data_IF_389723557613
#
_entry.id   IF_389723557613
#
_cell.length_a   1.000
_cell.length_b   1.000
_cell.length_c   1.000
_cell.angle_alpha   90.00
_cell.angle_beta   90.00
_cell.angle_gamma   90.00
#
_symmetry.space_group_name_H-M   'P 1'
#
loop_
_entity.id
_entity.type
_entity.pdbx_description
1 polymer ?
#
# COMPACT_ATOMS: atom_id res chain seq x y z
N UNK A 1 -2.09 5.25 -22.33
CA UNK A 1 -1.33 6.24 -22.18
C UNK A 1 -0.65 6.12 -20.97
N UNK A 2 -1.09 5.28 -19.89
CA UNK A 2 -0.31 5.15 -19.07
C UNK A 2 1.15 4.42 -19.26
N UNK A 3 1.36 3.62 -20.05
CA UNK A 3 2.96 2.85 -20.96
C UNK A 3 3.74 4.14 -21.15
N UNK A 4 3.34 5.00 -21.65
CA UNK A 4 4.10 6.29 -22.25
C UNK A 4 3.99 7.52 -21.46
N UNK A 5 2.83 7.82 -20.68
CA UNK A 5 2.36 9.03 -20.22
C UNK A 5 2.39 8.56 -18.84
N UNK A 6 2.35 9.43 -17.89
CA UNK A 6 2.09 9.09 -16.59
C UNK A 6 1.39 9.99 -16.31
N UNK A 7 -0.01 9.13 -15.45
CA UNK A 7 -1.17 10.13 -15.13
C UNK A 7 -0.92 11.19 -14.41
N UNK A 8 -1.08 11.91 -14.15
CA UNK A 8 -1.51 13.15 -13.15
C UNK A 8 -2.86 13.04 -13.08
N UNK A 9 -2.99 13.10 -12.09
CA UNK A 9 -4.53 12.97 -10.93
C UNK A 9 -4.81 14.16 -10.43
N UNK A 10 -4.31 14.82 -10.59
CA UNK A 10 -4.76 16.63 -10.21
C UNK A 10 -4.52 16.62 -9.07
N UNK A 11 -4.26 17.91 -8.40
CA UNK A 11 -3.95 18.36 -6.80
C UNK A 11 -5.10 18.22 -5.98
N UNK A 12 -4.79 17.92 -4.71
CA UNK A 12 -5.97 17.59 -3.74
C UNK A 12 -5.74 18.98 -2.31
N UNK A 13 -6.69 18.89 -1.68
CA UNK A 13 -6.68 19.83 -0.21
C UNK A 13 -6.83 19.03 0.25
N UNK A 14 -5.57 18.96 1.52
CA UNK A 14 -5.40 18.25 3.20
C UNK A 14 -6.66 18.54 4.21
N UNK A 15 -7.01 19.71 4.05
CA UNK A 15 -7.80 19.85 4.76
C UNK A 15 -9.39 20.03 4.72
N UNK A 16 -9.51 19.40 3.19
CA UNK A 16 -11.07 18.98 3.03
C UNK A 16 -11.84 17.70 3.23
N UNK A 17 -13.24 17.52 3.55
CA UNK A 17 -13.77 16.53 4.54
C UNK A 17 -13.65 15.18 3.74
N UNK A 18 -13.22 14.88 2.10
CA UNK A 18 -12.79 13.93 1.59
C UNK A 18 -11.24 13.60 1.40
N UNK A 19 -10.03 14.09 2.12
CA UNK A 19 -8.89 14.55 2.10
C UNK A 19 -8.18 13.53 1.90
N UNK A 20 -8.81 12.60 2.82
CA UNK A 20 -7.63 10.72 3.07
C UNK A 20 -8.20 10.16 1.98
N UNK A 21 -9.30 10.17 1.26
CA UNK A 21 -10.37 9.44 0.35
C UNK A 21 -8.93 10.04 -1.25
N UNK A 22 -8.65 11.36 -0.95
CA UNK A 22 -8.20 11.67 -2.12
C UNK A 22 -6.45 11.10 -1.77
N UNK A 23 -6.02 11.42 -1.14
CA UNK A 23 -4.81 11.16 -0.43
C UNK A 23 -4.39 9.41 -0.94
N UNK A 24 -5.33 8.59 -0.29
CA UNK A 24 -5.17 7.58 -0.57
C UNK A 24 -5.12 7.09 -1.65
N UNK A 25 -6.40 8.00 -3.17
CA UNK A 25 -6.34 7.81 -3.95
C UNK A 25 -4.72 8.15 -4.81
N UNK A 26 -4.23 9.16 -4.73
CA UNK A 26 -2.72 9.80 -4.96
C UNK A 26 -1.20 8.76 -4.50
N UNK A 27 -1.60 7.77 -3.43
CA UNK A 27 -0.78 7.33 -3.00
C UNK A 27 -0.25 5.72 -3.45
N UNK A 28 -1.46 5.54 -4.50
CA UNK A 28 -1.95 4.17 -5.42
C UNK A 28 -1.36 4.45 -6.31
N UNK A 29 -1.34 5.96 -7.06
CA UNK A 29 -1.83 6.46 -8.19
C UNK A 29 -0.52 6.13 -9.38
N UNK A 30 0.61 6.31 -8.50
CA UNK A 30 1.88 5.87 -9.08
C UNK A 30 2.62 7.34 -9.41
N UNK A 31 1.78 8.01 -9.93
CA UNK A 31 2.21 9.52 -10.03
C UNK A 31 2.53 10.74 -9.22
N UNK A 32 2.71 11.80 -9.53
CA UNK A 32 3.24 12.97 -8.64
C UNK A 32 2.06 13.64 -7.63
N UNK A 33 2.11 14.23 -6.23
CA UNK A 33 1.43 14.26 -5.30
C UNK A 33 1.45 15.72 -5.37
N UNK A 34 0.36 16.51 -5.15
CA UNK A 34 0.28 17.77 -5.58
C UNK A 34 -0.92 18.38 -4.71
N UNK A 35 -0.60 19.25 -3.63
CA UNK A 35 -1.28 19.79 -2.73
C UNK A 35 -1.75 21.52 -3.13
N UNK A 36 -3.14 21.59 -3.01
CA UNK A 36 -3.97 23.05 -3.55
C UNK A 36 -4.87 23.38 -1.83
N UNK A 37 -3.98 23.43 -1.39
CA UNK A 37 -4.28 23.96 0.19
C UNK A 37 -4.56 25.58 0.45
N UNK A 38 -5.22 26.02 0.80
CA UNK A 38 -5.13 27.41 1.59
C UNK A 38 -4.27 28.04 2.06
N UNK A 39 -3.22 29.04 1.64
CA UNK A 39 -2.26 29.66 2.45
C UNK A 39 -3.35 30.47 3.85
N UNK A 40 -2.83 29.91 4.52
CA UNK A 40 -3.25 30.16 6.02
C UNK A 40 -2.97 28.96 7.85
N UNK A 41 -3.06 29.66 8.23
CA UNK A 41 -2.79 29.09 10.20
C UNK A 41 -4.12 28.10 9.74
N UNK A 42 -3.17 26.62 9.80
CA UNK A 42 -4.60 25.70 10.17
C UNK A 42 -4.89 25.32 8.59
N UNK A 43 -4.70 25.81 7.52
CA UNK A 43 -5.21 25.25 5.78
C UNK A 43 -4.37 23.65 5.45
N UNK A 44 -3.59 23.18 6.79
CA UNK A 44 -2.29 21.84 6.63
C UNK A 44 -2.85 20.68 7.26
N UNK A 45 -3.38 19.63 6.72
CA UNK A 45 -3.34 18.53 7.70
C UNK A 45 -2.09 17.76 7.49
N UNK A 46 -1.30 18.31 8.31
CA UNK A 46 0.30 17.68 8.20
C UNK A 46 -0.07 16.15 8.93
N UNK A 47 -0.56 15.48 9.48
CA UNK A 47 -1.06 14.29 10.09
C UNK A 47 -1.25 13.45 8.62
N UNK A 48 -1.83 13.95 7.32
CA UNK A 48 -2.31 13.55 6.49
C UNK A 48 -1.10 13.64 5.53
N UNK A 49 -0.46 14.54 5.52
CA UNK A 49 0.85 14.73 4.42
C UNK A 49 1.64 13.69 4.73
N UNK A 50 2.13 13.38 5.97
CA UNK A 50 2.98 12.72 5.93
C UNK A 50 2.67 11.04 5.99
N UNK A 51 1.41 10.83 5.95
CA UNK A 51 1.06 9.61 5.54
C UNK A 51 0.93 9.24 3.93
N UNK A 52 1.46 10.34 3.31
CA UNK A 52 2.10 10.32 2.02
C UNK A 52 3.25 10.70 1.50
N UNK A 53 4.30 10.99 1.87
CA UNK A 53 5.41 12.23 1.93
C UNK A 53 6.51 11.67 3.13
N UNK A 54 7.84 11.55 2.71
CA UNK A 54 8.69 11.50 3.83
C UNK A 54 8.97 12.95 4.17
N UNK A 55 10.10 12.25 5.13
CA UNK A 55 10.22 13.85 5.41
C UNK A 55 11.00 14.91 4.61
N UNK A 56 12.09 13.97 3.45
CA UNK A 56 12.77 14.98 2.41
C UNK A 56 11.75 15.13 1.34
N UNK A 57 10.44 15.13 1.87
CA UNK A 57 9.17 15.34 0.84
C UNK A 57 9.37 14.43 -0.56
N UNK A 58 10.22 13.93 -0.73
CA UNK A 58 9.99 12.38 -1.77
C UNK A 58 8.87 11.65 -0.94
N UNK A 59 8.51 10.66 -2.09
CA UNK A 59 7.17 9.78 -1.53
C UNK A 59 7.59 8.35 -2.08
N UNK A 60 7.18 7.21 -1.12
CA UNK A 60 6.76 5.68 -1.69
C UNK A 60 5.88 5.78 -2.45
N UNK A 61 6.35 5.94 -3.91
CA UNK A 61 5.79 6.24 -5.13
C UNK A 61 5.37 4.38 -5.41
N UNK A 62 4.02 4.17 -6.20
CA UNK A 62 4.06 2.57 -6.60
C UNK A 62 5.22 2.76 -8.44
N UNK A 63 5.35 1.87 -8.91
CA UNK A 63 6.59 1.39 -10.17
C UNK A 63 5.79 1.92 -11.29
N UNK A 64 4.31 1.63 -11.02
CA UNK A 64 3.56 1.57 -12.39
C UNK A 64 2.46 2.72 -12.41
N UNK A 65 1.75 2.89 -13.36
CA UNK A 65 0.72 3.99 -13.12
C UNK A 65 -0.67 2.74 -12.82
N UNK A 66 -1.69 3.30 -11.63
CA UNK A 66 -2.90 2.72 -11.36
C UNK A 66 -3.22 2.38 -12.46
N UNK A 67 -3.89 0.81 -12.35
CA UNK A 67 -5.05 0.28 -13.54
C UNK A 67 -6.65 -0.22 -12.89
N UNK A 68 -7.34 0.28 -13.40
CA UNK A 68 -8.19 -0.85 -12.80
C UNK A 68 -8.27 -2.32 -12.96
N UNK A 69 -8.82 -3.22 -11.76
CA UNK A 69 -9.01 -4.73 -11.84
C UNK A 69 -10.04 -4.98 -13.26
N UNK A 70 -9.94 -6.51 -13.49
CA UNK A 70 -10.43 -6.72 -14.38
C UNK A 70 -11.95 -6.62 -14.03
N UNK A 71 -12.77 -7.16 -13.05
CA UNK A 71 -13.83 -7.12 -12.90
C UNK A 71 -14.71 -5.52 -12.53
N UNK A 72 -13.26 -4.50 -12.58
CA UNK A 72 -14.28 -3.06 -12.33
C UNK A 72 -14.12 -2.53 -13.91
N UNK A 73 -13.46 -2.59 -14.84
CA UNK A 73 -13.12 -2.52 -16.40
C UNK A 73 -15.09 -2.01 -16.62
N UNK A 74 -15.44 -2.84 -16.72
CA UNK A 74 -16.91 -2.32 -17.25
C UNK A 74 -17.96 -2.17 -16.43
N UNK A 75 -17.69 -2.04 -15.03
CA UNK A 75 -18.73 -1.19 -14.29
C UNK A 75 -19.24 0.36 -14.23
N UNK A 76 -20.14 0.87 -13.64
CA UNK A 76 -20.22 2.33 -13.43
C UNK A 76 -20.29 2.51 -11.95
N UNK A 77 -18.54 2.55 -11.40
CA UNK A 77 -18.70 2.90 -9.45
C UNK A 77 -19.84 4.12 -9.29
N UNK A 78 -20.27 5.33 -10.36
CA UNK A 78 -20.03 6.40 -9.97
C UNK A 78 -21.99 6.47 -9.07
N UNK A 79 -22.25 5.37 -10.25
CA UNK A 79 -24.05 5.57 -10.43
C UNK A 79 -24.65 4.55 -10.23
N UNK A 80 -24.35 3.21 -10.15
CA UNK A 80 -25.28 1.29 -10.24
C UNK A 80 -25.43 0.84 -8.92
N UNK A 81 -25.16 1.71 -7.69
CA UNK A 81 -25.55 1.08 -6.33
C UNK A 81 -24.91 -0.04 -6.03
N UNK A 82 -23.85 -0.50 -6.77
CA UNK A 82 -23.74 -1.71 -6.58
C UNK A 82 -21.73 -1.96 -6.60
N UNK A 83 -21.25 -1.19 -7.39
CA UNK A 83 -19.97 -1.37 -7.73
C UNK A 83 -18.90 -0.54 -7.19
N UNK A 84 -17.92 -1.31 -6.71
CA UNK A 84 -16.50 -0.21 -5.79
C UNK A 84 -15.47 -0.21 -7.19
N UNK A 85 -14.84 0.95 -7.47
CA UNK A 85 -13.83 0.98 -8.13
C UNK A 85 -12.69 0.45 -7.19
N UNK A 86 -12.61 -0.68 -7.96
CA UNK A 86 -10.87 -1.53 -7.84
C UNK A 86 -9.83 -1.28 -8.97
N UNK A 87 -8.99 -0.70 -7.87
CA UNK A 87 -7.94 -0.03 -8.95
C UNK A 87 -6.63 -0.95 -8.11
N UNK A 88 -5.35 -1.47 -9.08
CA UNK A 88 -4.18 -2.03 -9.09
C UNK A 88 -2.92 -1.26 -9.56
N UNK A 89 -1.80 -1.77 -8.18
CA UNK A 89 -0.59 -1.04 -8.75
C UNK A 89 0.27 -1.81 -7.99
N UNK A 90 1.78 -1.58 -7.99
CA UNK A 90 3.02 -2.62 -7.93
C UNK A 90 3.70 -1.75 -7.82
N UNK A 91 4.76 -2.23 -6.23
CA UNK A 91 5.75 -2.21 -5.29
C UNK A 91 6.53 -2.30 -5.55
N UNK A 92 7.77 -2.48 -5.65
CA UNK A 92 9.06 -3.27 -5.51
C UNK A 92 8.54 -4.64 -5.23
N UNK A 93 8.70 -4.55 -4.12
CA UNK A 93 7.87 -6.05 -3.41
C UNK A 93 6.73 -6.21 -3.13
N UNK A 94 6.31 -6.17 -3.77
CA UNK A 94 4.37 -5.76 -3.80
C UNK A 94 4.01 -5.57 -5.22
N UNK A 95 2.06 -6.33 -4.88
CA UNK A 95 1.46 -5.17 -5.08
C UNK A 95 0.07 -3.96 -4.27
N UNK A 96 -0.57 -3.09 -4.35
CA UNK A 96 -1.33 -3.03 -3.73
C UNK A 96 -2.94 -2.62 -4.64
N UNK A 97 -3.86 -2.95 -4.06
CA UNK A 97 -5.21 -2.58 -4.24
C UNK A 97 -5.74 -1.51 -3.72
N UNK A 98 -6.53 -0.64 -4.60
CA UNK A 98 -6.93 0.32 -3.67
C UNK A 98 -8.72 0.16 -3.79
N UNK A 99 -9.45 -0.07 -3.23
CA UNK A 99 -11.00 -0.01 -3.01
C UNK A 99 -11.75 1.08 -3.09
N UNK A 100 -12.24 1.99 -3.88
CA UNK A 100 -13.21 3.17 -3.07
C UNK A 100 -14.49 2.92 -3.38
N UNK A 101 -15.46 3.54 -2.57
CA UNK A 101 -16.63 3.47 -2.41
C UNK A 101 -16.99 5.49 -3.87
N UNK A 102 -17.18 5.05 -4.57
CA UNK A 102 -16.84 6.08 -6.33
C UNK A 102 -18.60 6.70 -5.78
N UNK A 103 -19.85 6.05 -5.09
CA UNK A 103 -21.05 6.05 -5.54
C UNK A 103 -21.63 7.52 -5.29
N UNK A 104 -22.31 7.84 -6.28
CA UNK A 104 -23.51 9.08 -5.84
C UNK A 104 -22.80 10.42 -5.89
N UNK A 105 -21.84 10.63 -6.63
CA UNK A 105 -21.64 11.76 -7.94
C UNK A 105 -20.44 11.59 -8.78
N UNK A 106 -20.52 12.25 -9.83
CA UNK A 106 -19.51 12.16 -10.60
C UNK A 106 -19.58 12.64 -12.45
N UNK A 107 -18.64 12.94 -12.81
CA UNK A 107 -19.33 13.80 -14.34
C UNK A 107 -19.77 13.40 -15.41
N UNK A 108 -20.90 14.13 -15.87
CA UNK A 108 -21.96 13.35 -16.70
C UNK A 108 -21.70 14.06 -18.27
N UNK A 109 -21.53 13.19 -19.01
CA UNK A 109 -20.84 12.95 -20.28
C UNK A 109 -21.98 13.78 -21.29
N UNK A 110 -23.60 13.10 -20.98
CA UNK A 110 -24.46 14.01 -22.04
C UNK A 110 -24.84 15.35 -21.28
N UNK A 111 -24.84 15.45 -19.92
CA UNK A 111 -24.92 17.28 -19.59
C UNK A 111 -23.85 18.29 -19.57
N UNK A 112 -22.37 17.49 -19.72
CA UNK A 112 -21.26 18.43 -19.47
C UNK A 112 -21.09 19.36 -17.43
N UNK A 113 -21.45 18.28 -17.07
CA UNK A 113 -21.54 18.83 -15.16
C UNK A 113 -21.18 17.58 -14.90
N UNK A 114 -21.04 17.91 -13.21
CA UNK A 114 -20.81 16.97 -12.62
C UNK A 114 -22.86 16.90 -11.82
N UNK A 115 -22.79 15.82 -11.62
CA UNK A 115 -24.07 15.30 -10.77
C UNK A 115 -23.95 14.51 -9.88
N UNK A 116 -25.06 14.96 -8.90
CA UNK A 116 -24.66 14.13 -7.73
C UNK A 116 -26.42 13.69 -7.59
N UNK A 117 -26.49 11.99 -7.12
CA UNK A 117 -27.89 10.94 -6.85
C UNK A 117 -27.51 10.51 -5.86
N UNK A 118 -28.35 11.24 -5.01
CA UNK A 118 -28.38 11.20 -3.03
C UNK A 118 -29.10 9.69 -3.09
N UNK A 119 -29.79 8.98 -4.04
CA UNK A 119 -30.26 7.43 -4.11
C UNK A 119 -29.21 6.43 -4.06
N UNK A 120 -27.48 7.14 -4.85
CA UNK A 120 -26.72 6.41 -5.23
C UNK A 120 -25.36 6.20 -3.65
N UNK A 121 -25.80 7.34 -3.15
CA UNK A 121 -24.98 7.78 -1.66
C UNK A 121 -25.52 6.06 -0.75
N UNK A 122 -24.92 5.52 -0.97
CA UNK A 122 -24.75 3.92 -0.05
C UNK A 122 -23.52 3.39 0.32
N UNK A 123 -23.85 2.40 1.33
CA UNK A 123 -22.74 1.35 1.12
C UNK A 123 -22.71 1.04 -0.03
N UNK A 124 -21.41 0.13 -0.06
CA UNK A 124 -21.57 -0.83 -1.77
C UNK A 124 -20.25 -1.97 -0.80
N UNK A 125 -20.64 -2.96 -1.14
CA UNK A 125 -19.38 -4.43 -0.80
C UNK A 125 -19.47 -5.08 -2.18
N UNK A 126 -18.29 -6.07 -1.85
CA UNK A 126 -17.43 -6.65 -3.28
C UNK A 126 -16.40 -7.51 -2.42
N UNK A 127 -15.58 -8.38 -2.93
CA UNK A 127 -15.06 -8.63 -2.82
C UNK A 127 -13.42 -8.10 -3.35
N UNK A 128 -11.92 -8.83 -2.51
CA UNK A 128 -10.87 -8.37 -2.74
C UNK A 128 -10.06 -10.15 -2.96
N UNK A 129 -9.36 -9.96 -3.63
CA UNK A 129 -8.74 -11.17 -3.95
C UNK A 129 -7.09 -10.44 -4.98
N UNK A 130 -6.10 -11.83 -4.33
CA UNK A 130 -4.81 -11.87 -4.96
C UNK A 130 -4.56 -11.85 -6.31
N UNK A 131 -5.34 -12.10 -7.02
CA UNK A 131 -5.77 -12.11 -8.56
C UNK A 131 -6.77 -11.26 -9.08
N UNK A 132 -6.99 -10.36 -8.38
CA UNK A 132 -7.26 -8.89 -8.78
C UNK A 132 -6.19 -7.99 -9.52
N UNK A 133 -4.71 -8.65 -9.17
CA UNK A 133 -3.67 -7.99 -9.46
C UNK A 133 -3.06 -8.78 -10.57
N UNK A 134 -3.07 -7.82 -11.80
CA UNK A 134 -2.11 -8.40 -13.39
C UNK A 134 -0.41 -9.16 -12.88
N UNK A 135 -0.17 -9.63 -12.11
CA UNK A 135 0.82 -10.23 -11.71
C UNK A 135 1.80 -10.09 -12.51
N UNK A 136 1.66 -10.66 -14.07
CA UNK A 136 2.24 -10.93 -15.17
C UNK A 136 3.10 -9.65 -15.88
N UNK A 137 1.86 -8.31 -15.36
CA UNK A 137 2.74 -7.38 -15.61
C UNK A 137 3.88 -6.82 -14.44
N UNK A 138 4.24 -7.14 -13.81
CA UNK A 138 5.05 -6.65 -12.47
C UNK A 138 6.32 -6.29 -12.88
N UNK A 139 6.83 -5.12 -13.61
CA UNK A 139 7.73 -4.92 -14.05
C UNK A 139 9.50 -5.81 -13.12
N UNK A 140 9.22 -5.71 -11.84
CA UNK A 140 10.11 -6.47 -11.07
C UNK A 140 10.34 -7.71 -10.97
N UNK A 141 9.55 -8.62 -11.82
CA UNK A 141 9.38 -9.81 -12.27
C UNK A 141 10.60 -10.54 -12.72
N UNK A 142 11.16 -10.08 -13.46
CA UNK A 142 11.87 -10.53 -14.25
C UNK A 142 13.80 -10.36 -13.45
N UNK A 143 13.96 -10.39 -12.50
CA UNK A 143 15.32 -10.26 -11.78
C UNK A 143 15.06 -10.75 -10.71
N UNK A 144 14.22 -11.40 -9.79
CA UNK A 144 14.08 -11.52 -8.68
C UNK A 144 14.97 -12.82 -8.41
N UNK A 145 16.13 -13.50 -7.44
CA UNK A 145 16.17 -14.23 -7.68
C UNK A 145 15.52 -15.01 -5.96
N UNK A 146 14.40 -14.00 -5.27
CA UNK A 146 13.69 -14.65 -4.55
C UNK A 146 12.86 -15.62 -4.50
N UNK A 147 12.86 -17.11 -3.88
CA UNK A 147 11.95 -18.12 -4.21
C UNK A 147 10.77 -17.72 -3.36
N UNK A 148 9.69 -17.55 -4.24
CA UNK A 148 8.19 -17.00 -3.29
C UNK A 148 7.58 -17.91 -2.77
N UNK A 149 6.75 -18.65 -1.85
CA UNK A 149 5.77 -19.90 -1.57
C UNK A 149 4.24 -19.94 -1.99
N UNK A 150 4.18 -19.01 -3.01
CA UNK A 150 2.99 -18.94 -3.67
C UNK A 150 1.91 -18.36 -2.77
N UNK A 151 2.20 -17.69 -1.47
CA UNK A 151 1.18 -17.12 -0.19
C UNK A 151 1.90 -15.70 -0.40
N UNK A 152 0.72 -14.72 0.06
CA UNK A 152 0.49 -13.51 0.11
C UNK A 152 0.39 -12.71 1.39
N UNK A 153 0.84 -12.06 2.14
CA UNK A 153 0.43 -11.56 3.04
C UNK A 153 -0.32 -10.35 2.85
N UNK A 154 -1.07 -10.31 3.04
CA UNK A 154 -2.48 -8.79 2.89
C UNK A 154 -2.55 -8.17 3.71
N UNK A 155 -2.12 -7.28 3.94
CA UNK A 155 -2.63 -6.29 4.53
C UNK A 155 -3.33 -4.65 4.62
N UNK A 156 -4.48 -5.09 5.41
CA UNK A 156 -5.73 -4.25 5.20
C UNK A 156 -4.51 -2.52 6.21
N UNK A 157 -4.89 -1.34 5.53
CA UNK A 157 -4.43 -0.04 5.87
C UNK A 157 -5.50 0.51 6.55
N UNK A 158 -6.88 0.52 6.59
CA UNK A 158 -7.63 0.87 7.48
C UNK A 158 -7.64 0.06 8.80
N UNK A 159 -7.71 -1.03 8.60
CA UNK A 159 -8.16 -1.61 10.10
C UNK A 159 -6.48 -2.00 11.11
N UNK A 160 -5.73 -2.02 10.34
CA UNK A 160 -4.21 -2.09 10.54
C UNK A 160 -4.27 -4.12 10.19
N UNK A 161 -5.03 -5.10 9.70
CA UNK A 161 -4.93 -6.37 9.87
C UNK A 161 -4.05 -6.77 8.87
N UNK A 162 -3.69 -8.05 9.24
CA UNK A 162 -2.99 -9.09 8.36
C UNK A 162 -3.38 -10.51 8.32
N UNK A 163 -3.30 -10.97 7.16
CA UNK A 163 -4.14 -12.36 6.73
C UNK A 163 -3.29 -12.78 5.70
N UNK A 164 -3.50 -13.97 5.47
CA UNK A 164 -2.55 -14.70 4.12
C UNK A 164 -4.44 -15.33 3.24
N UNK A 165 -3.35 -14.30 2.17
CA UNK A 165 -4.09 -15.21 0.77
C UNK A 165 -3.08 -15.86 -0.28
N UNK A 166 -3.75 -17.09 -0.90
CA UNK A 166 -3.19 -17.32 -2.69
C UNK A 166 -3.89 -17.39 -3.58
N UNK A 167 -3.49 -18.28 -4.61
CA UNK A 167 -4.87 -18.16 -5.86
C UNK A 167 -6.14 -19.05 -5.62
N UNK A 168 -5.81 -20.36 -4.66
CA UNK A 168 -6.98 -21.05 -4.39
C UNK A 168 -7.83 -20.34 -3.05
N UNK A 169 -7.25 -18.96 -2.10
CA UNK A 169 -8.30 -18.92 -1.71
C UNK A 169 -9.53 -18.48 -1.55
N UNK A 170 -10.24 -18.36 -0.95
CA UNK A 170 -11.62 -17.21 -1.41
C UNK A 170 -11.27 -15.84 -1.33
N UNK A 171 -12.17 -15.33 -2.33
CA UNK A 171 -12.23 -13.32 -1.88
C UNK A 171 -12.43 -12.61 -0.67
N UNK A 172 -11.33 -11.54 -0.19
CA UNK A 172 -12.00 -11.29 1.08
C UNK A 172 -13.64 -10.37 0.66
N UNK A 173 -14.79 -10.84 1.57
CA UNK A 173 -15.52 -9.39 1.64
C UNK A 173 -15.03 -8.16 2.09
N UNK A 174 -15.18 -6.89 1.49
CA UNK A 174 -15.45 -6.03 1.87
C UNK A 174 -16.77 -5.06 1.54
N UNK A 175 -17.03 -4.06 2.88
CA UNK A 175 -17.86 -3.06 2.51
C UNK A 175 -17.67 -1.93 3.01
N UNK A 176 -17.85 -0.94 1.86
CA UNK A 176 -17.07 0.29 2.05
C UNK A 176 -18.15 1.18 2.49
N UNK A 177 -18.80 2.42 3.02
CA UNK A 177 -19.26 3.69 3.65
C UNK A 177 -19.22 4.60 2.19
N UNK A 178 -20.47 5.23 2.23
CA UNK A 178 -20.49 6.75 1.05
C UNK A 178 -18.97 7.16 1.07
N UNK A 179 -18.49 7.98 0.38
CA UNK A 179 -16.96 8.44 0.29
C UNK A 179 -15.76 7.70 1.18
N UNK A 180 -15.87 6.61 1.17
CA UNK A 180 -14.87 5.63 2.14
C UNK A 180 -13.72 4.86 1.19
N UNK A 181 -13.00 4.40 1.35
CA UNK A 181 -11.75 3.93 0.99
C UNK A 181 -11.31 2.56 1.53
N UNK A 182 -10.61 1.94 1.12
CA UNK A 182 -9.51 1.12 1.70
C UNK A 182 -8.51 0.55 0.66
N UNK A 183 -7.12 0.57 1.42
CA UNK A 183 -5.59 -0.09 0.37
C UNK A 183 -5.69 -1.31 1.34
N UNK A 184 -4.78 -1.95 0.35
CA UNK A 184 -4.84 -3.62 0.51
C UNK A 184 -3.71 -4.06 -0.44
N UNK A 185 -2.54 -4.06 0.78
CA UNK A 185 -1.17 -4.28 0.45
C UNK A 185 -0.70 -5.81 0.40
N UNK A 186 -0.38 -6.10 -0.78
CA UNK A 186 0.46 -7.86 -0.98
C UNK A 186 1.26 -7.74 -0.83
N UNK A 187 2.32 -8.96 0.05
CA UNK A 187 3.38 -8.81 -0.35
C UNK A 187 3.82 -10.02 0.08
N UNK A 188 4.41 -10.85 -1.39
CA UNK A 188 4.97 -11.89 -1.51
C UNK A 188 5.45 -13.16 -0.35
N UNK A 189 5.07 -14.06 0.53
CA UNK A 189 5.93 -14.71 1.65
C UNK A 189 6.95 -15.31 0.76
N UNK A 190 8.57 -14.78 1.51
CA UNK A 190 9.63 -15.09 0.99
C UNK A 190 9.93 -16.35 1.82
N UNK A 191 10.63 -17.58 1.86
CA UNK A 191 10.86 -18.39 2.65
C UNK A 191 12.15 -18.86 1.96
N UNK A 192 13.29 -18.67 4.08
CA UNK A 192 14.19 -18.34 4.00
C UNK A 192 15.22 -19.83 4.04
N UNK A 193 15.64 -20.35 3.10
CA UNK A 193 16.02 -21.54 2.66
C UNK A 193 16.50 -23.08 4.01
N UNK A 194 17.47 -22.16 4.09
CA UNK A 194 17.98 -23.42 5.26
C UNK A 194 17.41 -22.97 6.97
N UNK A 195 16.57 -22.34 7.08
CA UNK A 195 15.67 -22.10 8.57
C UNK A 195 14.13 -22.54 8.76
N UNK A 196 13.53 -22.62 6.99
CA UNK A 196 12.18 -22.88 6.56
C UNK A 196 11.75 -21.49 7.27
N UNK A 197 12.20 -20.27 7.94
CA UNK A 197 11.29 -19.22 8.07
C UNK A 197 10.34 -18.68 7.51
N UNK A 198 9.35 -17.91 7.40
CA UNK A 198 8.83 -17.14 6.42
C UNK A 198 8.60 -16.13 6.97
N UNK A 199 8.73 -14.94 6.05
CA UNK A 199 9.18 -13.96 5.88
C UNK A 199 8.18 -12.58 4.55
N UNK A 200 7.49 -11.34 5.08
CA UNK A 200 7.24 -10.88 4.50
C UNK A 200 6.76 -9.36 4.99
N UNK A 201 8.18 -8.20 4.32
CA UNK A 201 8.24 -7.42 4.80
C UNK A 201 6.83 -6.06 4.27
N UNK A 202 6.05 -6.06 5.22
CA UNK A 202 5.33 -4.60 4.66
C UNK A 202 5.83 -3.17 4.85
N UNK A 203 6.58 -2.65 5.63
CA UNK A 203 7.65 -1.27 6.14
C UNK A 203 6.93 -0.86 6.58
N UNK A 204 6.65 0.69 6.33
CA UNK A 204 6.43 1.68 7.16
C UNK A 204 4.71 1.72 7.43
N UNK A 205 4.05 1.27 8.05
CA UNK A 205 3.15 1.33 7.98
C UNK A 205 1.97 2.38 8.42
N UNK A 206 2.59 3.55 9.02
CA UNK A 206 2.03 4.90 8.79
C UNK A 206 1.91 5.46 7.52
N UNK A 207 2.53 5.13 6.94
CA UNK A 207 2.03 5.35 5.23
C UNK A 207 1.32 4.45 4.29
N UNK A 208 0.36 5.46 3.80
CA UNK A 208 -0.63 4.77 3.09
C UNK A 208 -0.19 3.70 1.92
N UNK A 209 0.97 4.28 0.91
CA UNK A 209 1.75 2.97 0.28
C UNK A 209 3.29 2.13 0.79
N UNK A 210 2.75 1.56 2.35
CA UNK A 210 4.10 0.92 3.40
C UNK A 210 4.49 0.72 2.77
N UNK A 211 4.47 -0.76 1.70
CA UNK A 211 5.20 -1.47 1.14
C UNK A 211 6.52 -0.98 -0.65
N UNK A 212 5.51 0.31 -0.36
CA UNK A 212 6.63 1.65 -0.99
C UNK A 212 7.76 2.04 -0.22
N UNK A 213 7.72 1.65 0.77
CA UNK A 213 8.94 1.62 1.80
C UNK A 213 10.21 1.22 1.46
N UNK A 214 9.98 0.03 1.25
CA UNK A 214 10.87 -1.10 0.96
C UNK A 214 11.78 -1.06 -0.46
N UNK A 215 13.07 -0.29 -0.23
CA UNK A 215 14.12 -0.12 -1.26
C UNK A 215 14.76 -1.37 -1.71
N UNK A 216 15.34 -1.77 -1.44
CA UNK A 216 16.22 -3.45 -1.21
C UNK A 216 15.67 -4.35 0.01
N UNK A 217 15.65 -5.38 -0.50
CA UNK A 217 15.52 -7.10 0.53
C UNK A 217 16.47 -7.87 -0.23
N UNK A 218 17.33 -8.41 0.71
CA UNK A 218 18.48 -9.34 0.45
C UNK A 218 18.08 -10.76 1.60
N UNK A 219 18.47 -12.19 1.07
CA UNK A 219 18.53 -13.27 1.49
C UNK A 219 19.89 -13.46 2.14
N UNK A 220 20.25 -13.28 3.06
CA UNK A 220 21.84 -14.09 3.10
C UNK A 220 21.74 -14.79 3.91
N UNK A 221 23.06 -15.60 3.76
CA UNK A 221 23.65 -17.02 4.94
C UNK A 221 22.62 -17.88 5.04
N UNK A 222 21.42 -17.78 4.41
CA UNK A 222 19.82 -18.94 4.59
C UNK A 222 19.24 -18.68 5.89
N UNK A 223 19.70 -18.12 6.45
CA UNK A 223 18.83 -17.82 7.98
C UNK A 223 18.86 -16.00 8.34
N UNK A 224 19.39 -15.22 7.48
CA UNK A 224 19.38 -13.69 7.39
C UNK A 224 18.40 -12.72 6.65
N UNK A 225 17.87 -12.20 7.10
CA UNK A 225 17.60 -10.80 5.94
C UNK A 225 17.84 -9.69 6.28
N UNK A 226 18.30 -9.35 4.82
CA UNK A 226 19.10 -7.46 4.77
C UNK A 226 17.25 -6.71 4.36
N UNK A 227 16.94 -5.53 4.71
CA UNK A 227 16.26 -4.64 4.01
C UNK A 227 16.82 -3.27 4.28
N UNK A 228 16.70 -2.77 3.15
CA UNK A 228 16.45 -1.16 3.41
C UNK A 228 15.08 -0.24 2.75
N UNK A 229 14.81 0.56 3.87
CA UNK A 229 13.72 1.21 4.36
C UNK A 229 13.76 2.47 4.27
N UNK A 230 12.85 3.73 3.57
CA UNK A 230 13.37 4.96 3.10
C UNK A 230 12.28 5.40 4.28
N UNK A 231 12.40 6.31 5.16
CA UNK A 231 11.55 6.92 6.06
C UNK A 231 11.78 6.91 7.26
N UNK A 232 10.55 7.43 8.18
CA UNK A 232 10.58 7.28 9.82
C UNK A 232 9.43 6.49 9.99
N UNK A 233 9.08 5.55 11.40
CA UNK A 233 7.80 5.35 11.86
C UNK A 233 8.20 4.19 11.92
N UNK A 234 6.62 3.47 12.08
CA UNK A 234 6.61 1.98 12.58
C UNK A 234 6.59 1.42 11.64
N UNK A 235 8.04 0.32 11.73
CA UNK A 235 8.23 -0.44 10.25
C UNK A 235 7.39 -1.96 11.07
N UNK A 236 6.93 -2.39 10.17
CA UNK A 236 6.10 -4.00 10.22
C UNK A 236 6.86 -5.07 9.16
N UNK A 237 6.66 -5.86 9.57
CA UNK A 237 6.98 -7.10 8.60
C UNK A 237 5.98 -8.36 9.24
N UNK A 238 5.47 -9.98 8.50
CA UNK A 238 5.36 -10.56 9.32
C UNK A 238 6.63 -11.63 9.35
N UNK A 239 6.96 -12.73 10.22
CA UNK A 239 7.96 -13.56 10.57
C UNK A 239 7.17 -15.09 11.08
N UNK A 240 7.12 -15.87 10.75
CA UNK A 240 6.78 -16.69 10.90
C UNK A 240 7.30 -17.10 12.08
N UNK A 241 8.62 -17.14 12.99
CA UNK A 241 9.26 -17.77 13.95
C UNK A 241 9.93 -16.30 14.62
N UNK A 242 10.38 -16.04 15.62
CA UNK A 242 10.96 -14.99 16.54
C UNK A 242 12.62 -14.52 16.19
N UNK A 243 12.54 -13.35 15.46
CA UNK A 243 13.84 -13.37 15.27
C UNK A 243 14.85 -13.43 16.66
N UNK A 244 16.28 -14.49 16.18
CA UNK A 244 17.31 -13.98 17.61
C UNK A 244 17.80 -12.94 17.68
N UNK A 245 18.03 -11.33 16.76
CA UNK A 245 18.21 -10.09 16.69
C UNK A 245 17.56 -9.56 15.32
N UNK A 246 17.26 -8.33 15.73
CA UNK A 246 16.77 -6.80 15.01
C UNK A 246 17.75 -6.00 15.11
N UNK A 247 17.95 -5.18 13.66
CA UNK A 247 19.13 -4.32 13.57
C UNK A 247 18.62 -2.96 12.74
N UNK A 248 18.66 -1.78 13.50
CA UNK A 248 18.68 -0.91 12.46
C UNK A 248 20.72 0.18 12.69
N UNK A 249 20.72 -0.08 11.06
CA UNK A 249 21.78 0.05 10.51
C UNK A 249 23.06 -1.00 11.44
N UNK A 250 23.94 -0.11 12.36
CA UNK A 250 24.77 -1.07 13.03
C UNK A 250 24.37 -1.27 14.83
N UNK A 251 22.71 -0.45 14.96
CA UNK A 251 22.47 -0.75 16.45
C UNK A 251 21.44 -2.02 16.39
N UNK A 252 21.77 -2.62 17.23
CA UNK A 252 20.60 -3.74 18.11
C UNK A 252 19.34 -2.84 18.30
N UNK A 253 17.92 -3.20 17.83
CA UNK A 253 16.81 -2.92 17.49
C UNK A 253 15.62 -3.48 18.51
N UNK A 254 15.21 -2.78 19.81
CA UNK A 254 14.14 -3.47 20.69
C UNK A 254 12.93 -3.88 19.55
N UNK A 255 12.36 -4.88 19.33
CA UNK A 255 11.67 -5.42 18.64
C UNK A 255 10.26 -5.88 19.66
N UNK A 256 9.08 -5.77 18.91
CA UNK A 256 7.99 -6.65 19.54
C UNK A 256 7.94 -7.78 18.34
N UNK A 257 7.44 -9.13 18.88
CA UNK A 257 6.77 -10.32 17.99
C UNK A 257 5.79 -10.78 18.83
N UNK A 258 4.41 -11.27 18.03
CA UNK A 258 3.10 -11.33 18.37
C UNK A 258 3.34 -12.75 17.66
N UNK A 259 3.30 -13.83 18.50
CA UNK A 259 3.68 -15.27 18.48
C UNK A 259 2.35 -16.08 17.39
N UNK A 260 1.13 -15.53 17.93
CA UNK A 260 -0.46 -15.83 17.34
C UNK A 260 -0.80 -15.14 16.01
N UNK A 261 0.58 -13.96 15.60
CA UNK A 261 0.33 -13.37 14.22
C UNK A 261 1.01 -13.49 13.43
N UNK A 262 2.01 -13.73 14.01
CA UNK A 262 3.52 -13.48 13.43
C UNK A 262 3.93 -11.78 12.78
N UNK A 263 3.53 -10.90 13.51
CA UNK A 263 4.10 -10.10 13.55
C UNK A 263 4.89 -9.13 14.34
N UNK A 264 6.07 -8.88 13.56
CA UNK A 264 7.20 -8.45 13.94
C UNK A 264 7.26 -6.89 13.26
N UNK A 265 7.56 -6.08 14.25
CA UNK A 265 7.52 -4.60 14.58
C UNK A 265 8.50 -3.61 15.53
N UNK A 266 8.64 -3.04 15.03
CA UNK A 266 9.63 -1.78 16.17
C UNK A 266 9.82 -0.45 15.28
N UNK A 267 10.39 0.55 15.93
CA UNK A 267 10.44 1.86 15.14
C UNK A 267 11.67 2.35 14.57
N UNK A 268 11.33 2.69 13.45
CA UNK A 268 12.59 3.19 12.20
C UNK A 268 12.87 4.93 12.59
N UNK A 269 13.87 5.36 13.09
CA UNK A 269 14.10 6.17 12.62
C UNK A 269 14.29 7.31 11.47
N UNK A 270 14.23 8.46 11.20
CA UNK A 270 14.75 8.82 10.10
C UNK A 270 16.33 9.43 10.40
N UNK A 271 17.25 9.05 9.15
CA UNK A 271 18.83 9.11 9.16
C UNK A 271 19.21 10.28 8.34
N UNK A 272 19.76 11.23 8.49
CA UNK A 272 19.37 12.38 7.08
C UNK A 272 20.90 12.00 6.27
N UNK A 273 22.09 11.07 7.01
CA UNK A 273 23.14 11.14 6.34
C UNK A 273 22.87 10.35 4.76
N UNK A 274 21.73 9.53 5.26
CA UNK A 274 21.33 8.44 4.35
C UNK A 274 20.65 8.66 3.57
N UNK A 275 19.83 9.98 3.59
CA UNK A 275 18.58 10.24 2.84
C UNK A 275 17.56 9.61 3.15
N UNK A 276 17.57 9.56 4.39
CA UNK A 276 16.39 8.74 5.03
C UNK A 276 16.61 7.18 5.16
N UNK A 277 17.28 6.70 4.45
CA UNK A 277 17.27 5.10 4.06
C UNK A 277 17.88 4.49 5.55
N UNK A 278 17.57 3.21 6.00
CA UNK A 278 17.70 2.87 7.42
C UNK A 278 18.20 1.23 6.42
N UNK A 279 18.80 0.60 6.75
CA UNK A 279 19.55 -0.50 6.81
C UNK A 279 18.82 -1.57 7.87
N UNK A 280 17.92 -2.57 7.31
CA UNK A 280 17.59 -3.45 8.65
C UNK A 280 18.20 -4.87 8.32
N UNK A 281 18.63 -5.49 9.45
CA UNK A 281 19.03 -7.19 9.50
C UNK A 281 17.67 -7.83 10.12
N UNK A 282 18.03 -8.80 10.30
CA UNK A 282 17.01 -9.73 10.96
C UNK A 282 17.68 -11.25 10.77
N UNK A 283 18.02 -11.77 12.10
CA UNK A 283 18.63 -12.92 11.81
C UNK A 283 17.55 -13.80 12.67
N UNK A 284 17.78 -15.51 11.98
CA UNK A 284 16.81 -16.44 12.80
C UNK A 284 17.79 -17.54 12.75
#
# INVERSE_FOLDING_TARGET
MGQMIQPDWDMFQSDHVCAEYHAASRAISGGPVYLSDHLGEGSHNFELIKKLAFFDGTVPRCIHYALPTRDSLFKNPLFDKESILKIFNFNKFGGVIGAFNCQGAGWSPKEHRFKGYKECYMSVSGTIHVSDIEWDQNPEAEGSEVIYSGDYLVYKNQSEEILFMNSKSDGMEITLKPSSFDLFSFVPVTELGSSGVRFAPLGLINMFNCVGTVQEMEVTGGNSILIDVKGEGSFMAYSSSVPEKCYVGDKEAEFKWEEETGKLSFYVPWVEESGGISRLSFAF
#
